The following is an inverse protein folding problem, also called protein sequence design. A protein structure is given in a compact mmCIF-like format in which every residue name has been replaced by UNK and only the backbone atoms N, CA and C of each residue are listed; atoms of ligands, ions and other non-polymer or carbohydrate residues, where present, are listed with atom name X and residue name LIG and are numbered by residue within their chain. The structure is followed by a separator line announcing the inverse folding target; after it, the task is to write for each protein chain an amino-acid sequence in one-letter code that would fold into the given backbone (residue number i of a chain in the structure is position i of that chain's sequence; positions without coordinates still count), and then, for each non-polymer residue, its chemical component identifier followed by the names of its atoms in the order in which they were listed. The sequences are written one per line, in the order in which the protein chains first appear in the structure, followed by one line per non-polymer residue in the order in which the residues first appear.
data_IF_403852263533
#
_entry.id   IF_403852263533
#
_cell.length_a   1.000
_cell.length_b   1.000
_cell.length_c   1.000
_cell.angle_alpha   90.00
_cell.angle_beta   90.00
_cell.angle_gamma   90.00
#
_symmetry.space_group_name_H-M   'P 1'
#
loop_
_entity.id
_entity.type
_entity.pdbx_description
1 polymer ?
#
# COMPACT_ATOMS: atom_id res chain seq x y z
N UNK A 1 -2.97 -13.97 -2.19
CA UNK A 1 -3.83 -13.06 -2.72
C UNK A 1 -3.43 -12.00 -1.66
N UNK A 2 -3.61 -10.38 -2.03
CA UNK A 2 -3.66 -9.54 -1.32
C UNK A 2 -5.07 -8.94 -0.98
N UNK A 3 -5.39 -9.10 0.55
CA UNK A 3 -6.61 -8.10 0.98
C UNK A 3 -6.02 -6.87 2.15
N UNK A 4 -6.68 -5.90 1.92
CA UNK A 4 -6.50 -5.08 2.64
C UNK A 4 -7.86 -3.77 2.59
N UNK A 5 -7.44 -3.14 4.23
CA UNK A 5 -8.63 -1.81 4.36
C UNK A 5 -7.86 -0.77 4.92
N UNK A 6 -8.59 0.30 4.02
CA UNK A 6 -8.26 1.90 4.63
C UNK A 6 -9.22 2.45 5.08
N UNK A 7 -8.94 3.45 5.96
CA UNK A 7 -9.87 4.40 6.34
C UNK A 7 -9.12 5.74 6.37
N UNK A 8 -9.97 6.94 5.40
CA UNK A 8 -9.47 7.89 5.13
C UNK A 8 -10.19 9.30 5.94
N UNK A 9 -9.75 10.01 6.95
CA UNK A 9 -10.46 11.28 7.24
C UNK A 9 -9.74 12.48 6.75
N UNK A 10 -10.78 13.15 5.60
CA UNK A 10 -10.31 14.42 5.14
C UNK A 10 -10.54 15.45 6.23
N UNK A 11 -9.40 16.28 6.35
CA UNK A 11 -9.46 17.10 6.95
C UNK A 11 -9.93 18.56 6.09
N UNK A 12 -9.51 18.83 5.07
CA UNK A 12 -10.10 19.83 3.89
C UNK A 12 -9.94 19.19 2.89
N UNK A 13 -9.56 19.92 1.77
CA UNK A 13 -9.91 19.55 0.06
C UNK A 13 -8.69 18.92 -0.17
N UNK A 14 -7.63 19.55 0.77
CA UNK A 14 -5.99 19.21 -0.04
C UNK A 14 -4.86 18.00 0.62
N UNK A 15 -5.81 18.41 2.63
CA UNK A 15 -5.10 16.83 3.21
C UNK A 15 -6.09 16.10 3.70
N UNK A 16 -5.74 14.63 3.86
CA UNK A 16 -6.42 13.69 4.96
C UNK A 16 -5.33 13.12 5.20
N UNK A 17 -5.59 12.67 6.33
CA UNK A 17 -5.05 11.32 6.63
C UNK A 17 -5.37 9.51 6.82
N UNK A 18 -5.10 8.89 6.62
CA UNK A 18 -4.96 7.41 6.41
C UNK A 18 -4.95 6.42 7.16
N UNK A 19 -5.74 5.68 7.98
CA UNK A 19 -4.70 4.46 8.65
C UNK A 19 -5.20 3.26 7.37
N UNK A 20 -4.09 2.29 6.61
CA UNK A 20 -4.04 1.22 6.53
C UNK A 20 -3.99 0.26 6.87
N UNK A 21 -4.68 -1.03 6.74
CA UNK A 21 -3.73 -2.63 7.16
C UNK A 21 -3.74 -3.45 5.85
N UNK A 22 -3.20 -4.06 5.30
CA UNK A 22 -2.79 -4.77 4.31
C UNK A 22 -1.95 -6.37 4.73
N UNK A 23 -2.77 -7.18 4.26
CA UNK A 23 -1.92 -8.66 4.22
C UNK A 23 -2.01 -9.14 2.94
N UNK A 24 -0.72 -9.50 2.36
CA UNK A 24 -0.71 -10.07 1.53
C UNK A 24 0.19 -11.84 1.84
N UNK A 25 -0.13 -12.86 0.99
CA UNK A 25 0.50 -13.98 1.08
C UNK A 25 1.90 -14.11 0.32
N UNK A 26 2.83 -13.93 0.77
CA UNK A 26 4.43 -14.13 -0.20
C UNK A 26 4.15 -15.10 -1.36
N UNK A 27 4.33 -15.19 -2.32
CA UNK A 27 4.68 -15.92 -3.35
C UNK A 27 6.18 -16.91 -3.00
N UNK A 28 5.94 -18.25 -3.44
CA UNK A 28 6.82 -19.07 -3.78
C UNK A 28 8.24 -18.38 -4.40
N UNK A 29 10.26 -18.32 -3.50
CA UNK A 29 11.03 -17.97 -4.40
C UNK A 29 11.46 -18.71 -5.21
N UNK A 30 12.08 -18.65 -6.68
CA UNK A 30 12.58 -19.23 -7.47
C UNK A 30 13.43 -20.51 -6.96
N UNK A 31 14.35 -20.56 -6.07
CA UNK A 31 15.52 -21.26 -5.23
C UNK A 31 14.08 -22.29 -4.64
N UNK A 32 13.02 -22.19 -4.21
CA UNK A 32 12.11 -23.14 -3.95
C UNK A 32 11.32 -24.13 -4.76
N UNK A 33 11.32 -23.37 -5.89
CA UNK A 33 10.73 -23.37 -7.29
C UNK A 33 11.45 -24.62 -7.78
N UNK A 34 12.85 -24.47 -7.53
CA UNK A 34 13.82 -25.22 -7.93
C UNK A 34 14.08 -26.40 -7.30
N UNK A 35 13.84 -26.43 -6.24
CA UNK A 35 14.58 -27.43 -5.08
C UNK A 35 13.44 -27.29 -3.68
N UNK A 36 12.49 -27.97 -4.17
CA UNK A 36 10.94 -28.50 -3.26
C UNK A 36 11.65 -28.95 -1.71
N UNK A 37 12.82 -29.57 -1.80
CA UNK A 37 13.01 -30.28 -0.43
C UNK A 37 13.98 -29.18 0.06
N UNK A 38 13.86 -28.24 0.02
CA UNK A 38 15.11 -27.39 0.82
C UNK A 38 13.55 -25.97 1.18
N UNK A 39 12.82 -26.30 2.38
CA UNK A 39 11.84 -25.26 2.31
C UNK A 39 12.71 -24.83 3.25
N UNK A 40 12.94 -23.24 3.31
CA UNK A 40 13.41 -22.48 4.39
C UNK A 40 12.40 -22.27 5.34
N UNK A 41 11.21 -21.52 4.68
CA UNK A 41 10.26 -21.09 5.24
C UNK A 41 9.31 -21.48 4.85
N UNK A 42 8.41 -22.07 6.49
CA UNK A 42 7.21 -22.42 6.83
C UNK A 42 5.81 -21.71 6.30
N UNK A 43 4.95 -22.13 5.44
CA UNK A 43 3.77 -21.92 4.75
C UNK A 43 3.04 -20.89 5.68
N UNK A 44 3.32 -20.67 7.61
CA UNK A 44 2.76 -19.78 8.06
C UNK A 44 3.31 -18.15 8.35
N UNK A 45 4.76 -18.46 7.88
CA UNK A 45 5.55 -17.26 7.92
C UNK A 45 5.78 -16.73 6.88
N UNK A 46 4.89 -17.01 5.53
CA UNK A 46 4.85 -16.29 4.14
C UNK A 46 4.13 -14.98 4.89
N UNK A 47 2.86 -14.98 5.59
CA UNK A 47 2.08 -13.77 5.62
C UNK A 47 3.08 -12.67 5.69
N UNK A 48 3.14 -11.54 5.06
CA UNK A 48 3.61 -9.86 4.94
C UNK A 48 2.18 -9.59 5.65
N UNK A 49 2.19 -8.79 6.67
CA UNK A 49 1.56 -7.83 7.17
C UNK A 49 1.78 -6.47 7.25
N UNK A 50 1.33 -5.32 6.88
CA UNK A 50 1.79 -4.35 7.16
C UNK A 50 0.34 -3.37 7.33
N UNK A 51 0.46 -2.73 8.51
CA UNK A 51 -0.39 -1.36 8.68
C UNK A 51 0.51 -0.02 9.21
N UNK A 52 -0.46 1.04 9.09
CA UNK A 52 1.13 2.18 8.70
C UNK A 52 -0.31 3.53 9.01
N UNK A 53 -0.07 4.55 9.40
CA UNK A 53 -0.64 5.54 9.27
C UNK A 53 0.34 6.62 8.37
N UNK A 54 -0.84 7.00 7.27
CA UNK A 54 -0.19 7.75 6.05
C UNK A 54 -0.75 9.33 6.05
N UNK A 55 -0.10 10.46 6.05
CA UNK A 55 -0.81 11.91 5.46
C UNK A 55 -0.64 11.79 4.02
N UNK A 56 -2.12 12.49 3.79
CA UNK A 56 -2.09 12.57 2.36
C UNK A 56 -2.30 13.90 2.08
N UNK A 57 -1.91 14.39 0.65
CA UNK A 57 -1.79 15.91 -0.18
C UNK A 57 -2.93 15.04 -1.41
N UNK A 58 -3.96 16.08 -1.81
CA UNK A 58 -4.80 16.01 -2.96
C UNK A 58 -4.24 17.49 -3.40
N UNK A 59 -3.22 16.89 -4.60
CA UNK A 59 -2.50 18.31 -5.50
C UNK A 59 -3.14 18.91 -6.05
N UNK A 60 -4.09 18.29 -7.35
CA UNK A 60 -4.75 19.07 -8.35
C UNK A 60 -6.20 18.47 -8.52
N UNK A 61 -7.66 19.29 -7.90
CA UNK A 61 -8.47 19.23 -8.66
C UNK A 61 -8.67 18.78 -10.08
N UNK A 62 -9.04 17.72 -10.24
CA UNK A 62 -8.68 17.38 -11.98
C UNK A 62 -10.10 16.60 -12.66
N UNK A 63 -10.45 16.49 -13.92
CA UNK A 63 -11.52 16.65 -14.25
C UNK A 63 -10.96 14.95 -14.97
N UNK A 64 -11.27 13.81 -15.17
CA UNK A 64 -10.88 12.94 -16.13
C UNK A 64 -12.28 12.51 -17.12
N UNK A 65 -11.75 12.81 -18.29
CA UNK A 65 -12.81 12.56 -19.32
C UNK A 65 -13.09 11.03 -19.65
N UNK A 66 -13.85 10.08 -19.15
CA UNK A 66 -13.98 8.68 -19.35
C UNK A 66 -15.09 8.20 -20.26
N UNK A 67 -15.21 7.56 -21.07
CA UNK A 67 -16.66 7.20 -21.89
C UNK A 67 -17.64 8.03 -22.19
N UNK A 68 -17.08 9.64 -22.52
CA UNK A 68 -18.07 10.69 -23.04
C UNK A 68 -18.04 11.58 -21.83
N UNK A 69 -17.72 11.36 -20.70
CA UNK A 69 -18.58 12.03 -18.82
C UNK A 69 -17.32 12.09 -18.26
N UNK A 70 -17.50 13.70 -18.29
CA UNK A 70 -16.48 13.78 -17.05
C UNK A 70 -16.64 13.50 -15.74
N UNK A 71 -15.23 12.29 -15.14
CA UNK A 71 -15.55 12.47 -13.63
C UNK A 71 -14.63 12.95 -12.53
N UNK A 72 -15.07 13.73 -11.76
CA UNK A 72 -14.23 14.39 -10.88
C UNK A 72 -13.23 13.37 -10.39
N UNK A 73 -11.76 14.00 -10.48
CA UNK A 73 -10.40 13.29 -10.20
C UNK A 73 -9.36 14.04 -9.02
N UNK A 74 -8.67 13.14 -8.45
CA UNK A 74 -7.75 13.76 -7.84
C UNK A 74 -6.07 13.06 -7.83
N UNK A 75 -5.45 13.42 -7.44
CA UNK A 75 -4.31 13.05 -7.97
C UNK A 75 -3.44 13.28 -6.41
N UNK A 76 -3.13 12.18 -5.70
CA UNK A 76 -2.77 12.58 -4.31
C UNK A 76 -1.51 12.05 -3.85
N UNK A 77 -0.69 12.63 -3.51
CA UNK A 77 0.65 11.78 -2.58
C UNK A 77 0.07 11.46 -1.05
N UNK A 78 1.24 10.49 -1.12
CA UNK A 78 1.11 9.72 0.54
C UNK A 78 2.17 9.66 1.05
N UNK A 79 2.60 10.15 2.33
CA UNK A 79 3.90 9.76 2.97
C UNK A 79 3.36 9.24 4.62
N UNK A 80 3.86 8.70 4.96
CA UNK A 80 3.78 7.97 6.72
C UNK A 80 4.74 7.37 7.30
N UNK A 81 4.14 6.64 8.35
CA UNK A 81 4.79 5.08 8.97
C UNK A 81 4.05 4.41 9.74
N UNK A 82 4.75 3.11 9.80
CA UNK A 82 4.21 2.17 10.24
C UNK A 82 5.33 1.08 10.67
N UNK A 83 4.29 -0.52 11.18
CA UNK A 83 5.03 -1.87 10.74
C UNK A 83 5.01 -2.82 9.75
N UNK A 84 5.90 -3.45 9.58
CA UNK A 84 5.71 -4.53 8.38
C UNK A 84 5.98 -5.92 9.31
N UNK A 85 4.98 -6.66 9.45
CA UNK A 85 5.62 -7.76 9.59
C UNK A 85 6.16 -9.07 8.50
N UNK A 86 6.99 -9.53 8.28
CA UNK A 86 7.44 -10.18 7.49
C UNK A 86 8.56 -11.55 8.24
N UNK A 87 8.30 -13.02 8.09
CA UNK A 87 8.95 -14.06 8.52
C UNK A 87 9.49 -14.00 9.74
N UNK A 88 8.26 -13.31 10.75
CA UNK A 88 8.22 -13.88 11.96
C UNK A 88 9.05 -12.48 13.07
N UNK A 89 9.30 -11.30 12.29
CA UNK A 89 9.78 -10.13 12.57
C UNK A 89 9.13 -9.11 12.06
N UNK A 90 9.38 -8.00 12.92
CA UNK A 90 8.11 -6.69 13.10
C UNK A 90 9.56 -5.44 12.63
N UNK A 91 9.31 -4.71 11.51
CA UNK A 91 10.53 -3.85 11.38
C UNK A 91 9.33 -2.77 11.33
N UNK A 92 10.55 -1.28 11.82
CA UNK A 92 9.67 -0.17 11.13
C UNK A 92 9.67 0.30 9.82
N UNK A 93 8.98 0.97 9.21
CA UNK A 93 8.55 0.91 8.44
C UNK A 93 7.99 2.11 7.74
N UNK A 94 8.77 3.45 7.09
CA UNK A 94 8.12 4.78 6.22
C UNK A 94 8.09 4.14 4.88
N UNK A 95 6.62 5.12 4.70
CA UNK A 95 6.19 4.88 3.66
C UNK A 95 6.15 6.13 2.57
N UNK A 96 6.17 5.94 1.31
CA UNK A 96 5.91 6.82 0.56
C UNK A 96 5.23 6.14 -0.98
N UNK A 97 3.93 7.52 -1.00
CA UNK A 97 2.99 6.71 -1.75
C UNK A 97 2.65 7.86 -3.13
N UNK A 98 2.35 7.23 -3.92
CA UNK A 98 1.27 8.50 -5.06
C UNK A 98 0.12 7.80 -4.85
N UNK A 99 -1.56 7.97 -5.78
CA UNK A 99 -2.20 7.65 -6.09
C UNK A 99 -3.17 8.75 -6.97
N UNK A 100 -4.29 7.79 -7.92
CA UNK A 100 -5.20 8.74 -8.36
C UNK A 100 -6.19 8.13 -8.05
N UNK A 101 -7.29 9.00 -7.94
CA UNK A 101 -8.62 8.64 -7.26
C UNK A 101 -9.46 9.03 -8.18
N UNK A 102 -10.91 8.51 -8.68
CA UNK A 102 -11.99 8.99 -9.75
C UNK A 102 -12.83 8.66 -9.16
N UNK A 103 -14.19 9.58 -9.07
CA UNK A 103 -15.23 9.34 -8.43
C UNK A 103 -16.13 9.20 -9.64
N UNK A 104 -16.78 7.95 -9.22
CA UNK A 104 -17.83 7.17 -9.79
C UNK A 104 -18.71 7.66 -9.34
N UNK A 105 -19.25 7.92 -8.81
CA UNK A 105 -20.52 8.52 -8.10
C UNK A 105 -20.12 9.57 -7.20
N UNK A 106 -21.19 10.33 -6.58
CA UNK A 106 -21.15 11.42 -5.28
C UNK A 106 -20.44 10.99 -3.67
N UNK A 107 -20.88 9.44 -3.89
CA UNK A 107 -20.50 8.28 -2.71
C UNK A 107 -19.08 7.58 -2.87
N UNK A 108 -19.44 6.81 -4.08
CA UNK A 108 -18.11 5.70 -4.53
C UNK A 108 -17.09 6.44 -5.56
N UNK A 109 -15.54 5.92 -5.14
CA UNK A 109 -14.44 6.21 -5.73
C UNK A 109 -13.90 5.07 -6.27
N UNK A 110 -13.11 4.66 -7.65
CA UNK A 110 -12.25 4.12 -7.60
C UNK A 110 -10.46 4.54 -7.43
N UNK A 111 -9.58 3.36 -6.81
CA UNK A 111 -8.69 3.99 -6.33
C UNK A 111 -7.46 3.51 -7.34
N UNK A 112 -6.54 3.94 -7.67
CA UNK A 112 -5.15 3.53 -8.24
C UNK A 112 -4.31 3.78 -7.45
N UNK A 113 -3.35 2.92 -6.35
CA UNK A 113 -2.42 3.45 -5.81
C UNK A 113 -0.59 2.79 -5.81
N UNK A 114 0.03 3.62 -5.74
CA UNK A 114 1.78 3.07 -5.51
C UNK A 114 2.11 3.52 -4.66
N UNK A 115 2.22 2.34 -3.59
CA UNK A 115 3.47 2.73 -2.52
C UNK A 115 4.70 1.78 -2.36
N UNK A 116 5.79 2.75 -1.79
CA UNK A 116 7.04 2.52 -1.79
C UNK A 116 7.27 1.97 -0.34
N UNK A 117 7.51 0.79 0.41
CA UNK A 117 7.96 0.82 1.69
C UNK A 117 9.01 0.50 1.84
N UNK A 118 9.71 1.95 2.96
CA UNK A 118 11.09 1.60 3.41
C UNK A 118 11.85 1.47 4.18
N UNK A 119 12.40 0.20 4.48
CA UNK A 119 12.63 -0.34 5.61
C UNK A 119 14.13 -0.82 5.77
N UNK A 120 14.52 -0.79 6.77
CA UNK A 120 16.05 -1.36 7.16
C UNK A 120 16.38 -2.44 7.74
N UNK A 121 16.83 -3.64 7.40
CA UNK A 121 16.52 -4.84 7.67
C UNK A 121 18.46 -5.41 8.23
N UNK A 122 18.76 -5.26 9.64
CA UNK A 122 19.35 -5.76 10.48
C UNK A 122 19.57 -7.09 10.58
N UNK A 123 19.60 -8.10 9.64
CA UNK A 123 19.58 -9.88 9.44
C UNK A 123 20.95 -10.25 9.86
N UNK A 124 22.43 -9.56 9.58
CA UNK A 124 24.34 -10.13 9.61
C UNK A 124 24.78 -9.19 9.76
N UNK A 125 24.53 -7.84 10.22
CA UNK A 125 25.39 -6.68 10.58
C UNK A 125 26.03 -6.23 9.43
N UNK A 126 25.31 -6.02 8.44
CA UNK A 126 25.27 -4.94 7.12
C UNK A 126 23.73 -4.06 7.20
N UNK A 127 24.09 -2.93 6.86
CA UNK A 127 22.69 -2.13 6.69
C UNK A 127 22.01 -2.28 5.30
N UNK A 128 21.41 -2.93 5.31
CA UNK A 128 20.62 -3.01 3.89
C UNK A 128 19.31 -2.55 3.89
N UNK A 129 19.60 -1.36 3.76
CA UNK A 129 17.96 -0.55 2.68
C UNK A 129 16.71 -1.48 1.98
N UNK A 130 15.94 -1.70 2.12
CA UNK A 130 14.72 -2.74 1.02
C UNK A 130 13.77 -1.60 0.74
N UNK A 131 13.59 -1.62 -0.31
CA UNK A 131 12.36 -0.56 -0.55
C UNK A 131 11.63 -2.20 -1.77
N UNK A 132 10.33 -2.09 -0.78
CA UNK A 132 8.62 -2.69 -1.29
C UNK A 132 8.11 -1.97 -2.16
N UNK A 133 8.13 -2.52 -3.18
CA UNK A 133 6.81 -1.36 -4.37
C UNK A 133 5.29 -1.74 -4.34
N UNK A 134 4.57 -1.61 -3.85
CA UNK A 134 3.53 -2.30 -3.81
C UNK A 134 2.02 -1.45 -4.78
N UNK A 135 1.59 -2.05 -5.29
CA UNK A 135 0.25 -1.64 -6.54
C UNK A 135 -0.70 -2.04 -5.90
N UNK A 136 -1.66 -1.27 -5.96
CA UNK A 136 -3.06 -1.32 -4.98
C UNK A 136 -4.12 -0.56 -6.18
N UNK A 137 -5.36 -1.49 -6.35
CA UNK A 137 -6.58 -0.87 -6.72
C UNK A 137 -7.66 -1.23 -6.12
N UNK A 138 -8.40 -0.61 -5.55
CA UNK A 138 -9.28 -0.48 -4.79
C UNK A 138 -10.70 0.43 -4.66
N UNK A 139 -12.07 0.08 -4.28
CA UNK A 139 -13.29 0.72 -4.39
C UNK A 139 -13.15 1.66 -2.83
N UNK A 140 -13.42 2.53 -2.86
CA UNK A 140 -13.68 3.81 -1.86
C UNK A 140 -15.28 3.99 -1.49
N UNK A 141 -15.61 4.38 -0.42
CA UNK A 141 -17.35 4.52 -0.01
C UNK A 141 -16.94 5.85 0.60
N UNK A 142 -17.56 7.12 0.93
CA UNK A 142 -17.48 8.41 1.54
C UNK A 142 -18.83 8.66 1.52
N UNK A 143 -19.23 8.86 3.23
CA UNK A 143 -20.33 9.09 4.20
C UNK A 143 -19.87 10.40 4.74
#
# INVERSE_FOLDING_TARGET
SLFGARLAFHLNEFVFIEGSYSEAEGDQTTFEELFPSAQLISNRERKYKSWDVSLGWNLLPNETWIFGRAFKSDVYLLTGAGRTKFGGDNWFTINLGAGFRVFLTDWMAWRFEVRDHIFNRDIFGEDDQTNNIEYSTSASIYF
#
